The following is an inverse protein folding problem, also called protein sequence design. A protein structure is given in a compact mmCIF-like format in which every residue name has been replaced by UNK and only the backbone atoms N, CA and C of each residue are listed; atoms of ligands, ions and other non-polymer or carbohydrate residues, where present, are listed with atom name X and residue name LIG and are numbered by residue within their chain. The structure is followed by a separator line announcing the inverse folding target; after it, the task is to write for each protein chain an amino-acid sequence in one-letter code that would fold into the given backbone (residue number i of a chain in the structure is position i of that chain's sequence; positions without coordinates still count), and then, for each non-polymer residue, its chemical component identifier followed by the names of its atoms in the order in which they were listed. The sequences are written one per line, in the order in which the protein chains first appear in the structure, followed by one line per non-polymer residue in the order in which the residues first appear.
data_IF_179701873331
#
_entry.id   IF_179701873331
#
_cell.length_a   1.000
_cell.length_b   1.000
_cell.length_c   1.000
_cell.angle_alpha   90.00
_cell.angle_beta   90.00
_cell.angle_gamma   90.00
#
_symmetry.space_group_name_H-M   'P 1'
#
loop_
_entity.id
_entity.type
_entity.pdbx_description
1 polymer ?
#
# COMPACT_ATOMS: atom_id res chain seq x y z
N UNK A 1 -0.56 -12.73 -12.95
CA UNK A 1 -0.92 -11.79 -12.32
C UNK A 1 0.21 -12.02 -11.14
N UNK A 2 1.21 -11.05 -10.70
CA UNK A 2 1.91 -11.03 -10.21
C UNK A 2 1.08 -10.79 -8.33
N UNK A 3 2.18 -11.65 -7.65
CA UNK A 3 1.83 -11.02 -5.91
C UNK A 3 2.66 -10.39 -5.39
N UNK A 4 2.92 -9.88 -4.90
CA UNK A 4 3.44 -9.04 -3.68
C UNK A 4 3.47 -8.90 -2.13
N UNK A 5 4.24 -9.04 -1.56
CA UNK A 5 4.62 -8.74 0.24
C UNK A 5 5.71 -8.00 0.30
N UNK A 6 4.84 -7.29 1.15
CA UNK A 6 6.16 -5.85 1.40
C UNK A 6 5.38 -5.61 2.65
N UNK A 7 6.11 -4.36 3.69
CA UNK A 7 6.05 -3.78 5.04
C UNK A 7 6.30 -2.68 5.14
N UNK A 8 5.29 -1.96 5.20
CA UNK A 8 5.67 -0.12 5.74
C UNK A 8 5.60 0.28 6.60
N UNK A 9 6.75 1.19 7.21
CA UNK A 9 6.91 1.91 8.65
C UNK A 9 5.84 2.86 8.02
N UNK A 10 5.00 2.88 9.37
CA UNK A 10 4.25 4.15 9.13
C UNK A 10 4.39 5.09 10.34
N UNK A 11 4.91 6.71 10.18
CA UNK A 11 4.64 7.24 11.42
C UNK A 11 3.31 8.07 11.57
N UNK A 12 2.36 7.97 12.44
CA UNK A 12 1.50 8.15 12.87
C UNK A 12 1.19 9.54 13.41
N UNK A 13 0.31 10.00 12.85
CA UNK A 13 0.07 11.72 13.45
C UNK A 13 0.11 11.61 15.25
N UNK A 14 -0.24 10.96 15.62
CA UNK A 14 0.40 11.06 16.94
C UNK A 14 1.77 10.29 17.50
N UNK A 15 2.56 10.66 16.43
CA UNK A 15 4.04 10.19 16.78
C UNK A 15 3.94 8.49 17.00
N UNK A 16 3.69 7.96 16.75
CA UNK A 16 3.30 6.40 17.18
C UNK A 16 3.92 5.85 15.72
N UNK A 17 5.03 4.65 15.83
CA UNK A 17 5.75 3.89 14.74
C UNK A 17 4.52 2.74 15.03
N UNK A 18 4.07 2.24 13.44
CA UNK A 18 3.26 1.46 12.87
C UNK A 18 4.10 0.82 11.95
N UNK A 19 3.83 -0.59 12.11
CA UNK A 19 4.20 -1.27 10.75
C UNK A 19 3.10 -2.18 9.88
N UNK A 20 2.95 -2.06 8.60
CA UNK A 20 1.79 -2.33 8.15
C UNK A 20 2.57 -3.54 6.97
N UNK A 21 1.89 -4.76 7.57
CA UNK A 21 2.20 -5.43 6.21
C UNK A 21 1.01 -5.59 5.31
N UNK A 22 1.86 -5.88 4.13
CA UNK A 22 0.72 -5.61 3.17
C UNK A 22 1.24 -6.49 1.60
N UNK A 23 -0.24 -6.95 1.31
CA UNK A 23 0.03 -8.29 -0.02
C UNK A 23 -0.92 -7.50 -1.11
N UNK A 24 -0.14 -7.51 -1.85
CA UNK A 24 -0.81 -6.80 -3.47
C UNK A 24 -0.46 -7.79 -4.43
N UNK A 25 -1.85 -8.14 -5.43
CA UNK A 25 -1.83 -8.22 -6.87
C UNK A 25 -1.70 -7.38 -7.66
N UNK A 26 -0.59 -7.55 -8.40
CA UNK A 26 -0.22 -6.19 -9.47
C UNK A 26 -0.19 -6.75 -10.97
N UNK A 27 -0.01 -6.28 -11.50
CA UNK A 27 0.23 -6.57 -13.20
C UNK A 27 0.84 -4.86 -13.90
N UNK A 28 1.57 -5.40 -14.93
CA UNK A 28 2.00 -4.21 -15.91
C UNK A 28 1.13 -4.20 -17.13
N UNK A 29 1.06 -2.58 -17.00
CA UNK A 29 -0.13 -1.80 -18.08
C UNK A 29 0.59 -0.74 -18.79
N UNK A 30 1.69 -1.31 -19.21
CA UNK A 30 2.66 -1.12 -20.55
C UNK A 30 2.37 -1.89 -21.74
N UNK A 31 2.23 -0.88 -23.18
CA UNK A 31 2.16 -1.67 -23.90
C UNK A 31 3.01 -1.45 -24.86
N UNK A 32 4.31 -1.19 -24.26
CA UNK A 32 5.51 -0.53 -25.10
C UNK A 32 7.15 -0.96 -25.06
N UNK A 33 7.05 -1.92 -23.60
CA UNK A 33 8.14 -2.21 -23.65
C UNK A 33 8.33 -3.44 -22.71
N UNK A 34 9.04 -4.81 -22.81
CA UNK A 34 9.36 -5.53 -21.78
C UNK A 34 9.85 -5.16 -20.93
N UNK A 35 9.48 -4.66 -19.31
CA UNK A 35 9.84 -4.46 -18.07
C UNK A 35 10.29 -5.55 -17.27
N UNK A 36 11.61 -5.76 -17.13
CA UNK A 36 11.72 -6.77 -16.42
C UNK A 36 10.46 -6.83 -15.05
N UNK A 37 10.30 -7.79 -14.61
CA UNK A 37 9.72 -8.22 -13.24
C UNK A 37 9.83 -7.47 -11.99
N UNK A 38 11.55 -7.80 -12.08
CA UNK A 38 12.25 -6.76 -10.53
C UNK A 38 12.42 -5.40 -10.71
N UNK A 39 11.76 -4.90 -12.05
CA UNK A 39 11.36 -3.45 -12.26
C UNK A 39 10.24 -2.87 -11.78
N UNK A 40 9.30 -4.15 -12.33
CA UNK A 40 8.57 -3.74 -12.17
C UNK A 40 7.33 -4.06 -11.10
N UNK A 41 8.05 -4.81 -10.16
CA UNK A 41 7.76 -5.27 -8.50
C UNK A 41 8.49 -4.23 -8.01
N UNK A 42 9.48 -3.26 -8.24
CA UNK A 42 10.18 -2.15 -7.46
C UNK A 42 9.46 -1.32 -7.63
N UNK A 43 8.77 -0.49 -8.54
CA UNK A 43 8.37 0.44 -9.10
C UNK A 43 6.30 0.10 -7.95
N UNK A 44 5.87 -1.04 -7.79
CA UNK A 44 4.99 -1.63 -7.51
C UNK A 44 4.87 -1.33 -5.96
N UNK A 45 6.51 -1.97 -5.47
CA UNK A 45 6.73 -1.85 -4.17
C UNK A 45 6.71 0.24 -3.53
N UNK A 46 7.16 0.86 -4.80
CA UNK A 46 7.38 2.37 -4.23
C UNK A 46 6.35 2.79 -4.36
N UNK A 47 5.48 2.61 -5.32
CA UNK A 47 3.82 3.36 -5.65
C UNK A 47 2.85 3.44 -3.98
N UNK A 48 3.29 1.76 -3.89
CA UNK A 48 2.06 1.30 -2.66
C UNK A 48 3.12 1.78 -1.43
N UNK A 49 4.21 2.24 -0.96
CA UNK A 49 5.04 2.48 -0.16
C UNK A 49 4.55 3.92 0.27
N UNK A 50 4.67 5.17 -0.85
CA UNK A 50 4.32 6.18 -0.66
C UNK A 50 3.03 6.68 -0.25
N UNK A 51 2.06 6.20 -0.83
CA UNK A 51 0.94 5.93 -0.80
C UNK A 51 0.17 5.78 0.99
N UNK A 52 0.86 4.40 1.41
CA UNK A 52 0.62 3.92 2.37
C UNK A 52 1.30 5.19 3.30
N UNK A 53 2.06 5.46 3.37
CA UNK A 53 2.59 6.45 4.15
C UNK A 53 1.82 7.46 4.28
N UNK A 54 1.56 8.10 2.89
CA UNK A 54 0.54 9.32 2.84
C UNK A 54 -0.66 9.52 3.60
N UNK A 55 -1.46 8.37 3.10
CA UNK A 55 -2.86 7.85 3.61
C UNK A 55 -2.82 7.83 5.35
N UNK A 56 -1.95 7.21 5.65
CA UNK A 56 -1.67 6.73 7.15
C UNK A 56 -1.11 7.84 8.09
N UNK A 57 0.16 8.14 7.54
CA UNK A 57 0.63 9.07 8.46
C UNK A 57 0.11 10.08 8.60
N UNK A 58 -1.54 11.02 8.35
CA UNK A 58 -2.20 11.75 9.16
C UNK A 58 -3.46 10.81 10.24
N UNK A 59 -3.48 9.90 9.96
CA UNK A 59 -4.35 9.18 10.61
C UNK A 59 -3.77 8.62 12.02
N UNK A 60 -3.87 8.91 13.41
CA UNK A 60 -3.67 8.45 14.82
C UNK A 60 -3.57 6.87 14.60
N UNK A 61 -2.82 6.53 15.65
CA UNK A 61 -2.57 4.54 15.91
C UNK A 61 -3.96 4.03 16.41
N UNK A 62 -4.52 5.26 17.29
CA UNK A 62 -6.02 4.09 17.22
C UNK A 62 -6.97 4.40 16.24
N UNK A 63 -6.90 4.99 15.59
CA UNK A 63 -7.61 5.29 13.90
C UNK A 63 -7.58 4.15 13.43
N UNK A 64 -6.28 4.15 12.87
CA UNK A 64 -5.39 2.84 12.11
C UNK A 64 -6.04 1.46 12.71
N UNK A 65 -5.90 1.49 14.11
CA UNK A 65 -6.03 0.17 14.77
C UNK A 65 -7.68 -0.18 14.67
N UNK A 66 -8.33 0.68 15.04
CA UNK A 66 -9.83 0.70 14.38
C UNK A 66 -10.24 0.82 13.15
N UNK A 67 -9.30 1.09 12.35
CA UNK A 67 -9.81 0.98 10.51
C UNK A 67 -9.18 -0.29 10.32
N UNK A 68 -8.41 -1.08 10.43
CA UNK A 68 -7.87 -2.61 10.19
C UNK A 68 -8.65 -3.74 10.92
N UNK A 69 -8.68 -3.91 12.46
CA UNK A 69 -9.26 -4.26 13.39
C UNK A 69 -11.35 -4.22 13.41
N UNK A 70 -11.54 -3.54 12.94
CA UNK A 70 -12.74 -2.73 12.82
C UNK A 70 -13.73 -3.60 11.70
N UNK A 71 -14.99 -3.59 11.62
CA UNK A 71 -15.64 -4.22 10.76
C UNK A 71 -15.65 -3.78 9.15
N UNK A 72 -14.73 -2.79 8.77
CA UNK A 72 -15.21 -2.23 7.19
C UNK A 72 -13.37 -2.62 6.40
N UNK A 73 -13.94 -3.89 5.66
CA UNK A 73 -13.13 -4.08 4.80
C UNK A 73 -13.04 -3.55 3.80
N UNK A 74 -13.36 -1.71 3.41
CA UNK A 74 -14.19 -1.27 2.29
C UNK A 74 -11.90 -0.30 2.11
N UNK A 75 -11.69 -0.19 2.74
CA UNK A 75 -10.12 0.91 2.88
C UNK A 75 -8.98 -0.22 2.10
N UNK A 76 -9.20 -1.81 2.13
CA UNK A 76 -8.08 -2.15 0.85
C UNK A 76 -8.46 -1.96 -0.60
N UNK A 77 -9.76 -2.34 -1.24
CA UNK A 77 -10.45 -2.10 -2.32
C UNK A 77 -10.42 -0.15 -2.23
N UNK A 78 -10.34 0.58 -1.29
CA UNK A 78 -10.55 1.99 -1.55
C UNK A 78 -9.05 2.66 -1.89
N UNK A 79 -7.73 1.69 -0.64
CA UNK A 79 -6.26 2.24 -1.32
C UNK A 79 -5.77 1.58 -2.93
N UNK A 80 -6.41 0.36 -3.36
CA UNK A 80 -6.04 0.32 -4.82
C UNK A 80 -6.86 0.81 -5.67
N UNK A 81 -7.60 1.29 -5.63
CA UNK A 81 -8.04 2.86 -6.77
C UNK A 81 -7.57 4.00 -6.23
N UNK A 82 -6.79 4.46 -4.99
CA UNK A 82 -6.05 5.81 -4.77
C UNK A 82 -4.86 5.60 -5.70
N UNK A 83 -4.37 4.16 -5.14
CA UNK A 83 -2.93 3.13 -5.95
C UNK A 83 -2.67 3.45 -7.38
N UNK A 84 -3.91 3.21 -8.02
CA UNK A 84 -4.30 2.77 -9.05
C UNK A 84 -4.50 4.65 -10.26
N UNK A 85 -4.89 5.44 -9.15
CA UNK A 85 -5.52 6.36 -10.14
C UNK A 85 -3.70 7.37 -10.00
N UNK A 86 -3.33 7.46 -8.78
CA UNK A 86 -1.60 7.95 -8.69
C UNK A 86 -0.83 7.30 -9.38
N UNK A 87 -0.84 5.98 -9.97
CA UNK A 87 0.04 4.86 -11.08
C UNK A 87 -0.52 5.66 -12.37
N UNK A 88 -1.68 6.26 -12.76
CA UNK A 88 -2.27 6.59 -13.95
C UNK A 88 -1.91 8.40 -13.73
N UNK A 89 -2.23 8.94 -13.02
CA UNK A 89 -1.48 10.51 -13.39
C UNK A 89 -0.19 10.18 -13.44
N UNK A 90 0.87 9.78 -12.80
CA UNK A 90 2.49 10.03 -12.86
C UNK A 90 2.84 8.45 -13.82
N UNK A 91 1.76 8.15 -14.58
CA UNK A 91 2.46 7.22 -16.16
C UNK A 91 3.09 6.28 -15.83
N UNK A 92 3.39 5.53 -14.17
CA UNK A 92 3.57 4.48 -13.71
C UNK A 92 2.98 2.93 -14.37
N UNK A 93 3.98 2.06 -14.99
CA UNK A 93 3.48 0.54 -16.22
C UNK A 93 3.12 0.19 -14.68
N UNK A 94 2.45 0.12 -13.90
CA UNK A 94 1.79 -0.89 -12.69
C UNK A 94 0.79 -0.67 -12.69
N UNK A 95 -0.03 -1.62 -12.25
CA UNK A 95 -1.84 -1.49 -11.72
C UNK A 95 -2.13 -2.51 -10.60
N UNK A 96 -2.49 -1.96 -9.10
CA UNK A 96 -2.89 -2.78 -8.34
C UNK A 96 -4.61 -3.48 -8.43
N UNK A 97 -4.18 -4.71 -8.76
CA UNK A 97 -5.61 -4.91 -8.93
C UNK A 97 -6.41 -5.64 -7.52
N UNK A 98 -5.75 -5.79 -6.64
CA UNK A 98 -5.85 -6.01 -5.12
C UNK A 98 -5.00 -5.87 -4.36
N UNK A 99 -5.25 -5.45 -3.34
CA UNK A 99 -4.48 -4.72 -1.88
C UNK A 99 -5.14 -5.28 -0.57
N UNK A 100 -4.50 -6.11 -0.11
CA UNK A 100 -5.01 -6.69 1.17
C UNK A 100 -3.72 -5.99 2.28
N UNK A 101 -3.95 -5.47 3.78
CA UNK A 101 -3.29 -4.93 4.58
C UNK A 101 -3.48 -5.04 6.00
N UNK A 102 -2.50 -5.35 6.84
CA UNK A 102 -2.50 -5.55 8.10
C UNK A 102 -1.29 -4.86 9.37
N UNK A 103 -2.24 -4.61 10.07
CA UNK A 103 -1.27 -3.48 11.06
C UNK A 103 -0.47 -4.96 12.27
N UNK A 104 0.72 -4.92 12.13
CA UNK A 104 1.17 -5.66 13.23
C UNK A 104 1.79 -4.45 14.23
N UNK A 105 0.92 -4.83 15.42
CA UNK A 105 1.34 -3.87 16.92
C UNK A 105 3.30 -3.66 16.91
N UNK A 106 3.46 -2.28 16.96
CA UNK A 106 5.09 -1.67 17.98
C UNK A 106 4.70 -2.22 19.36
N UNK A 107 5.16 -3.22 19.53
CA UNK A 107 5.30 -3.09 21.12
C UNK A 107 5.26 -2.36 21.78
N UNK A 108 4.51 -1.75 22.98
CA UNK A 108 4.71 -0.86 24.12
C UNK A 108 5.96 -0.39 24.72
N UNK A 109 6.95 0.69 24.15
CA UNK A 109 7.76 0.89 25.05
C UNK A 109 6.73 1.62 26.23
#
# INVERSE_FOLDING_TARGET
MNTLETSVSVQTSDNKSLTIDLSAVYNSVSMRAHIPDEDLQNQAIALITEEVQSLFGYCSAAQLECYFNGSKQELPQSLAKVINKRACDDMYPVRVASLNASIRDIALA
#
